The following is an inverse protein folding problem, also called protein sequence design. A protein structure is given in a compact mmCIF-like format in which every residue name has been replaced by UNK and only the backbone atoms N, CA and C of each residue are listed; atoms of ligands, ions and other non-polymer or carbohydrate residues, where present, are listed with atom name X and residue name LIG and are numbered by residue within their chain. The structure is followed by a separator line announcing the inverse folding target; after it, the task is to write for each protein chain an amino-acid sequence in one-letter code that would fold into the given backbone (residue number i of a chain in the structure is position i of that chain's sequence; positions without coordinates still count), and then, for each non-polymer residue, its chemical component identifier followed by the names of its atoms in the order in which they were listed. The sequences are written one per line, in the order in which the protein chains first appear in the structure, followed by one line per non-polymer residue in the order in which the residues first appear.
data_IF_928042367625
#
_entry.id   IF_928042367625
#
_cell.length_a   1.000
_cell.length_b   1.000
_cell.length_c   1.000
_cell.angle_alpha   90.00
_cell.angle_beta   90.00
_cell.angle_gamma   90.00
#
_symmetry.space_group_name_H-M   'P 1'
#
loop_
_entity.id
_entity.type
_entity.pdbx_description
1 polymer ?
#
# COMPACT_ATOMS: atom_id res chain seq x y z
N UNK A 1 -15.61 17.66 -81.10
CA UNK A 1 -14.58 17.29 -80.05
C UNK A 1 -14.63 16.21 -79.41
N UNK A 2 -13.96 15.36 -78.47
CA UNK A 2 -14.07 14.82 -77.71
C UNK A 2 -13.09 15.05 -76.15
N UNK A 3 -13.69 15.01 -75.46
CA UNK A 3 -12.62 15.61 -74.35
C UNK A 3 -12.81 14.94 -73.18
N UNK A 4 -11.53 14.19 -73.06
CA UNK A 4 -11.59 13.20 -71.62
C UNK A 4 -10.90 14.15 -70.52
N UNK A 5 -11.28 13.93 -69.05
CA UNK A 5 -10.56 14.43 -67.95
C UNK A 5 -9.87 12.70 -67.84
N UNK A 6 -8.25 13.50 -67.42
CA UNK A 6 -7.48 12.51 -66.33
C UNK A 6 -7.21 12.87 -65.22
N UNK A 7 -6.84 12.29 -64.32
CA UNK A 7 -6.43 12.59 -62.94
C UNK A 7 -5.04 12.36 -63.33
N UNK A 8 -4.38 13.17 -62.17
CA UNK A 8 -3.17 13.23 -61.52
C UNK A 8 -2.75 12.33 -60.39
N UNK A 9 -1.74 11.62 -60.68
CA UNK A 9 -1.82 10.29 -59.83
C UNK A 9 -1.45 11.01 -58.22
N UNK A 10 -2.35 10.39 -57.38
CA UNK A 10 -2.62 11.39 -55.71
C UNK A 10 -1.80 10.40 -54.79
N UNK A 11 -0.62 10.37 -54.33
CA UNK A 11 0.10 9.99 -53.24
C UNK A 11 -0.77 9.36 -52.04
N UNK A 12 -1.46 7.98 -52.39
CA UNK A 12 -2.10 7.07 -50.96
C UNK A 12 -3.58 7.03 -51.12
N UNK A 13 -3.98 7.62 -52.62
CA UNK A 13 -5.64 7.34 -53.23
C UNK A 13 -5.21 6.45 -54.71
N UNK A 14 -6.20 5.97 -55.04
CA UNK A 14 -6.28 4.78 -56.01
C UNK A 14 -7.22 5.35 -57.10
N UNK A 15 -7.53 5.86 -58.20
CA UNK A 15 -8.40 6.22 -58.76
C UNK A 15 -8.99 5.39 -59.70
N UNK A 16 -10.53 5.39 -59.97
CA UNK A 16 -11.22 4.72 -60.79
C UNK A 16 -12.04 5.43 -61.78
N UNK A 17 -12.21 5.47 -63.12
CA UNK A 17 -12.78 6.22 -63.92
C UNK A 17 -13.95 5.73 -64.57
N UNK A 18 -15.08 6.03 -64.49
CA UNK A 18 -16.56 6.04 -65.37
C UNK A 18 -16.85 7.10 -66.28
N UNK A 19 -16.63 7.24 -67.23
CA UNK A 19 -16.94 8.35 -68.12
C UNK A 19 -16.26 9.42 -67.53
N UNK A 20 -16.77 10.46 -67.11
CA UNK A 20 -16.16 11.94 -66.43
C UNK A 20 -16.67 12.15 -65.17
N UNK A 21 -16.75 10.75 -64.30
CA UNK A 21 -16.58 10.39 -63.08
C UNK A 21 -15.53 9.97 -62.78
N UNK A 22 -14.70 10.58 -62.12
CA UNK A 22 -13.02 10.44 -61.62
C UNK A 22 -13.56 10.28 -59.28
N UNK A 23 -13.21 8.74 -59.59
CA UNK A 23 -13.40 8.55 -58.06
C UNK A 23 -12.09 8.21 -57.26
N UNK A 24 -11.89 8.87 -56.36
CA UNK A 24 -10.33 8.46 -55.45
C UNK A 24 -10.67 7.46 -54.60
N UNK A 25 -10.16 6.64 -53.93
CA UNK A 25 -9.98 5.60 -53.05
C UNK A 25 -8.90 5.99 -52.18
N UNK A 26 -9.26 6.14 -50.68
CA UNK A 26 -7.82 6.11 -50.06
C UNK A 26 -7.20 4.95 -49.98
N UNK A 27 -5.78 4.39 -50.45
CA UNK A 27 -5.20 3.18 -49.79
C UNK A 27 -4.97 2.71 -48.58
N UNK A 28 -5.03 3.58 -47.71
CA UNK A 28 -4.58 3.23 -46.22
C UNK A 28 -5.71 4.13 -45.93
N UNK A 29 -6.89 3.37 -45.65
CA UNK A 29 -8.64 4.45 -44.44
C UNK A 29 -8.27 3.55 -43.62
N UNK A 30 -7.05 2.92 -42.62
CA UNK A 30 -7.25 1.67 -41.64
C UNK A 30 -6.18 2.39 -40.93
N UNK A 31 -6.03 3.03 -39.75
CA UNK A 31 -5.34 3.22 -38.65
C UNK A 31 -5.21 1.96 -37.76
N UNK A 32 -4.75 1.88 -36.87
CA UNK A 32 -4.37 1.63 -34.98
C UNK A 32 -4.50 2.91 -34.26
N UNK A 33 -5.00 2.28 -33.04
CA UNK A 33 -4.68 3.18 -31.76
C UNK A 33 -4.05 2.70 -30.51
N UNK A 34 -3.38 2.82 -30.22
CA UNK A 34 -2.64 2.36 -29.32
C UNK A 34 -2.49 3.28 -27.56
N UNK A 35 -2.58 2.23 -26.13
CA UNK A 35 -2.63 2.89 -25.48
C UNK A 35 -1.57 2.10 -24.05
N UNK A 36 -0.68 2.46 -23.90
CA UNK A 36 0.00 1.93 -22.78
C UNK A 36 0.16 2.29 -21.49
N UNK A 37 0.20 1.01 -20.51
CA UNK A 37 -0.21 1.01 -19.41
C UNK A 37 0.78 0.63 -17.96
N UNK A 38 1.58 1.76 -17.30
CA UNK A 38 1.92 2.03 -16.29
C UNK A 38 1.64 1.55 -15.32
N UNK A 39 2.21 0.91 -14.37
CA UNK A 39 1.70 0.97 -12.84
C UNK A 39 2.95 1.13 -11.56
N UNK A 40 2.60 2.38 -11.09
CA UNK A 40 3.61 2.30 -9.77
C UNK A 40 3.30 2.09 -8.85
N UNK A 41 3.76 0.98 -7.94
CA UNK A 41 3.43 0.33 -6.21
C UNK A 41 2.22 -0.60 -6.81
N UNK A 42 1.82 -1.17 -5.79
CA UNK A 42 0.62 -2.30 -5.60
C UNK A 42 1.16 -3.28 -5.81
N UNK A 43 2.15 -4.01 -6.32
CA UNK A 43 2.51 -5.03 -6.86
C UNK A 43 1.50 -6.73 -6.44
N UNK A 44 1.10 -6.56 -5.23
CA UNK A 44 0.25 -7.68 -4.68
C UNK A 44 -1.14 -7.65 -4.46
N UNK A 45 -1.61 -6.57 -5.12
CA UNK A 45 -2.85 -5.98 -5.29
C UNK A 45 -3.19 -5.66 -6.90
N UNK A 46 -2.54 -5.59 -7.46
CA UNK A 46 -3.14 -5.22 -8.94
C UNK A 46 -4.40 -6.32 -9.29
N UNK A 47 -4.65 -5.59 -9.90
CA UNK A 47 -5.87 -6.55 -10.86
C UNK A 47 -5.58 -7.19 -11.39
N UNK A 48 -5.95 -8.79 -12.19
CA UNK A 48 -5.65 -8.99 -13.25
C UNK A 48 -5.96 -8.58 -14.45
N UNK A 49 -6.67 -7.70 -14.61
CA UNK A 49 -7.06 -6.60 -15.71
C UNK A 49 -7.34 -5.36 -15.74
N UNK A 50 -7.23 -4.59 -16.58
CA UNK A 50 -8.09 -3.23 -16.45
C UNK A 50 -8.77 -3.22 -17.61
N UNK A 51 -9.38 -2.21 -18.02
CA UNK A 51 -10.23 -2.16 -19.04
C UNK A 51 -10.28 -0.66 -19.58
N UNK A 52 -9.92 -0.67 -21.01
CA UNK A 52 -9.47 0.63 -21.79
C UNK A 52 -10.79 0.76 -22.78
N UNK A 53 -11.22 2.07 -22.77
CA UNK A 53 -12.48 2.39 -23.66
C UNK A 53 -12.13 3.30 -24.58
N UNK A 54 -12.28 2.83 -25.82
CA UNK A 54 -12.61 3.37 -27.13
C UNK A 54 -13.37 4.43 -27.37
N UNK A 55 -12.81 5.86 -27.93
CA UNK A 55 -14.13 6.68 -28.58
C UNK A 55 -13.61 7.13 -29.55
N UNK A 56 -14.82 7.49 -30.51
CA UNK A 56 -14.36 7.70 -32.12
C UNK A 56 -15.33 9.35 -32.07
N UNK A 57 -14.66 10.48 -32.14
CA UNK A 57 -15.58 11.49 -32.45
C UNK A 57 -16.25 12.06 -30.49
N UNK A 58 -15.73 11.50 -29.80
CA UNK A 58 -16.79 11.72 -28.51
C UNK A 58 -17.48 10.29 -28.06
N UNK A 59 -18.06 9.80 -29.05
CA UNK A 59 -18.53 8.39 -28.95
C UNK A 59 -18.20 7.20 -28.47
N UNK A 60 -18.71 6.51 -27.75
CA UNK A 60 -17.97 4.91 -27.08
C UNK A 60 -17.99 3.98 -28.79
N UNK A 61 -16.84 3.67 -28.35
CA UNK A 61 -16.90 1.89 -30.05
C UNK A 61 -16.91 1.07 -29.29
N UNK A 62 -16.07 0.67 -27.78
CA UNK A 62 -16.35 -0.37 -27.34
C UNK A 62 -14.86 -0.75 -26.34
N UNK A 63 -15.10 -1.71 -25.37
CA UNK A 63 -13.98 -1.98 -24.57
C UNK A 63 -13.20 -2.95 -25.45
N UNK A 64 -11.83 -2.70 -24.94
CA UNK A 64 -10.70 -3.89 -25.41
C UNK A 64 -10.70 -4.28 -24.13
N UNK A 65 -10.83 -5.60 -23.86
CA UNK A 65 -9.86 -6.61 -22.83
C UNK A 65 -8.77 -6.29 -23.18
N UNK A 66 -7.46 -6.32 -22.12
CA UNK A 66 -6.58 -6.70 -22.63
C UNK A 66 -6.26 -7.77 -20.76
N UNK A 67 -5.54 -8.76 -21.08
CA UNK A 67 -5.07 -9.42 -19.94
C UNK A 67 -3.81 -9.20 -19.57
N UNK A 68 -3.87 -8.57 -18.93
CA UNK A 68 -2.59 -7.36 -18.61
C UNK A 68 -1.40 -8.90 -16.93
N UNK A 69 -1.07 -9.23 -17.35
CA UNK A 69 -0.77 -10.59 -16.00
C UNK A 69 0.75 -9.94 -15.51
N UNK A 70 0.71 -10.25 -14.01
CA UNK A 70 1.44 -9.47 -13.05
C UNK A 70 3.06 -9.83 -13.33
N UNK A 71 3.61 -9.36 -14.16
CA UNK A 71 5.08 -9.50 -14.45
C UNK A 71 5.78 -8.32 -15.65
N UNK A 72 4.86 -8.11 -16.53
CA UNK A 72 4.86 -6.92 -17.42
C UNK A 72 4.96 -5.45 -16.73
N UNK A 73 5.63 -4.70 -16.75
CA UNK A 73 6.07 -3.29 -16.37
C UNK A 73 5.30 -2.40 -16.95
N UNK A 74 5.18 -2.97 -18.22
CA UNK A 74 4.36 -1.91 -19.33
C UNK A 74 3.79 -2.85 -20.22
N UNK A 75 2.85 -2.35 -19.93
CA UNK A 75 1.87 -3.37 -21.54
C UNK A 75 1.00 -2.32 -22.07
N UNK A 76 0.95 -2.73 -23.76
CA UNK A 76 0.00 -2.18 -24.66
C UNK A 76 -1.15 -3.04 -24.95
N UNK A 77 -2.12 -1.99 -25.01
CA UNK A 77 -3.57 -2.38 -25.67
C UNK A 77 -3.55 -2.03 -27.36
N UNK A 78 -3.65 -2.54 -28.15
CA UNK A 78 -3.93 -1.72 -29.78
C UNK A 78 -5.02 -2.08 -30.49
N UNK A 79 -6.03 -1.18 -30.43
CA UNK A 79 -7.08 -1.75 -32.12
C UNK A 79 -6.57 -1.32 -33.27
N UNK A 80 -7.04 -2.24 -34.05
CA UNK A 80 -6.47 -1.83 -35.10
C UNK A 80 -7.55 -2.25 -36.25
N UNK A 81 -7.42 -1.69 -37.88
CA UNK A 81 -8.62 -1.49 -38.22
C UNK A 81 -9.78 -0.56 -38.64
N UNK A 82 -9.13 0.55 -37.99
CA UNK A 82 -10.23 1.60 -36.97
C UNK A 82 -10.43 2.44 -38.50
N UNK A 83 -11.60 3.34 -38.76
CA UNK A 83 -11.25 3.91 -39.99
C UNK A 83 -10.95 5.06 -40.21
N UNK A 84 -10.08 6.03 -40.86
CA UNK A 84 -9.25 7.25 -40.67
C UNK A 84 -10.41 8.27 -40.94
N UNK A 85 -11.43 7.91 -42.07
CA UNK A 85 -12.14 8.84 -42.27
C UNK A 85 -13.52 8.53 -42.16
N UNK A 86 -14.69 8.94 -42.33
CA UNK A 86 -15.90 8.80 -42.54
C UNK A 86 -16.21 8.84 -44.16
N UNK A 87 -17.94 8.28 -44.48
CA UNK A 87 -18.15 8.15 -45.89
C UNK A 87 -18.18 9.51 -46.49
N UNK A 88 -17.81 11.06 -46.10
CA UNK A 88 -17.48 12.10 -46.71
C UNK A 88 -16.57 12.85 -46.23
N UNK A 89 -15.57 12.13 -46.10
CA UNK A 89 -13.95 12.08 -46.04
C UNK A 89 -13.64 13.44 -44.60
N UNK A 90 -13.96 13.26 -43.57
CA UNK A 90 -13.52 13.83 -42.72
C UNK A 90 -13.01 12.84 -41.86
N UNK A 91 -12.09 13.22 -41.40
CA UNK A 91 -11.17 12.57 -40.34
C UNK A 91 -11.85 12.25 -38.92
N UNK A 92 -11.85 11.09 -38.50
CA UNK A 92 -12.33 11.25 -37.30
C UNK A 92 -11.55 10.84 -36.08
N UNK A 93 -11.98 11.49 -34.92
CA UNK A 93 -10.77 11.90 -33.92
C UNK A 93 -11.07 10.53 -32.89
N UNK A 94 -9.82 9.83 -32.70
CA UNK A 94 -9.73 8.94 -31.70
C UNK A 94 -9.06 9.36 -30.27
N UNK A 95 -10.09 8.86 -29.54
CA UNK A 95 -9.35 8.96 -27.69
C UNK A 95 -9.71 8.00 -27.19
N UNK A 96 -8.57 7.53 -26.36
CA UNK A 96 -8.73 6.28 -25.21
C UNK A 96 -8.95 7.11 -23.93
N UNK A 97 -9.59 5.95 -22.95
CA UNK A 97 -9.84 6.18 -21.81
C UNK A 97 -9.56 4.62 -21.14
N UNK A 98 -9.11 5.41 -19.86
CA UNK A 98 -8.92 4.38 -18.86
C UNK A 98 -10.25 3.75 -17.69
N UNK A 99 -10.91 2.32 -17.17
CA UNK A 99 -11.77 2.48 -16.17
C UNK A 99 -11.18 2.69 -15.07
N UNK A 100 -11.90 3.51 -14.12
CA UNK A 100 -11.27 3.34 -12.55
C UNK A 100 -10.69 1.66 -12.34
N UNK A 101 -9.93 1.76 -11.52
CA UNK A 101 -9.23 0.75 -10.84
C UNK A 101 -9.01 1.12 -9.20
N UNK A 102 -10.11 0.74 -8.91
CA UNK A 102 -9.95 0.76 -6.90
C UNK A 102 -8.68 0.51 -6.07
N UNK A 103 -8.15 1.37 -4.93
CA UNK A 103 -7.55 1.77 -4.61
C UNK A 103 -6.21 2.28 -5.51
N UNK A 104 -6.11 2.91 -6.84
CA UNK A 104 -4.95 3.41 -7.29
C UNK A 104 -5.62 4.56 -8.14
N UNK A 105 -4.51 5.70 -8.35
CA UNK A 105 -4.84 6.93 -8.76
C UNK A 105 -4.34 6.62 -10.25
N UNK A 106 -5.12 7.38 -11.32
CA UNK A 106 -4.54 7.31 -12.70
C UNK A 106 -4.38 8.58 -12.86
N UNK A 107 -2.94 8.29 -13.37
CA UNK A 107 -2.48 9.86 -14.46
C UNK A 107 -2.55 9.39 -16.04
N UNK A 108 -2.18 10.19 -16.77
CA UNK A 108 -2.45 10.10 -18.19
C UNK A 108 -1.04 10.93 -18.94
N UNK A 109 -0.31 10.56 -19.54
CA UNK A 109 0.78 10.93 -20.78
C UNK A 109 0.15 11.38 -22.05
N UNK A 110 0.07 11.70 -22.93
CA UNK A 110 -0.75 11.25 -24.04
C UNK A 110 -1.93 9.91 -23.88
N UNK A 111 -1.08 8.82 -24.83
CA UNK A 111 -1.76 7.56 -24.44
C UNK A 111 -1.12 6.70 -23.43
N UNK A 112 -0.62 6.90 -22.47
CA UNK A 112 0.18 6.47 -21.54
C UNK A 112 -0.33 6.28 -20.14
N UNK A 113 -1.00 5.52 -19.52
CA UNK A 113 -1.35 5.51 -18.71
C UNK A 113 -0.94 5.08 -17.47
N UNK A 114 -0.90 5.30 -16.12
CA UNK A 114 -0.26 5.28 -14.93
C UNK A 114 -0.77 5.01 -13.56
N UNK A 115 -0.98 3.82 -13.19
CA UNK A 115 -1.94 3.47 -12.05
C UNK A 115 -0.94 3.56 -11.13
N UNK A 116 -1.02 4.51 -9.81
CA UNK A 116 -0.08 4.88 -8.77
C UNK A 116 -0.92 4.19 -7.87
N UNK A 117 -0.47 3.50 -6.82
CA UNK A 117 -1.12 2.84 -5.68
C UNK A 117 -1.53 3.63 -5.00
N UNK A 118 -2.30 3.29 -3.65
CA UNK A 118 -2.36 4.23 -2.96
C UNK A 118 -3.44 3.23 -1.67
N UNK A 119 -2.15 3.54 -0.50
CA UNK A 119 -2.54 2.97 0.88
C UNK A 119 -3.94 3.48 1.11
N UNK A 120 -5.00 2.31 1.89
CA UNK A 120 -6.02 2.96 2.92
C UNK A 120 -5.08 3.67 4.08
N UNK A 121 -5.35 4.61 4.67
CA UNK A 121 -5.19 4.77 6.47
C UNK A 121 -6.46 4.97 7.74
N UNK A 122 -5.77 4.16 8.70
CA UNK A 122 -6.54 4.19 10.08
C UNK A 122 -5.70 4.74 11.12
N UNK A 123 -6.38 4.76 12.60
CA UNK A 123 -5.85 5.05 13.46
C UNK A 123 -5.76 4.21 14.32
N UNK A 124 -4.61 3.68 14.96
CA UNK A 124 -4.38 2.25 15.48
C UNK A 124 -4.38 2.81 17.09
N UNK A 125 -4.97 2.14 18.02
CA UNK A 125 -4.75 1.95 19.68
C UNK A 125 -3.52 1.67 20.07
N UNK A 126 -2.91 1.54 20.93
CA UNK A 126 -1.93 0.85 22.20
C UNK A 126 -2.94 0.68 23.07
N UNK A 127 -2.53 -0.21 23.73
CA UNK A 127 -3.47 -0.58 25.21
C UNK A 127 -2.23 -0.65 25.97
N UNK A 128 -2.70 -0.11 27.36
CA UNK A 128 -1.95 -0.60 28.62
C UNK A 128 -2.70 -1.25 29.26
N UNK A 129 -1.80 -2.31 30.12
CA UNK A 129 -2.39 -2.85 31.13
C UNK A 129 -1.13 -2.62 32.16
N UNK A 130 -1.79 -2.34 33.73
CA UNK A 130 -1.45 -2.23 35.01
C UNK A 130 -1.28 -3.28 36.00
N UNK A 131 -0.66 -4.37 35.88
CA UNK A 131 -0.93 -5.24 36.87
C UNK A 131 -0.19 -5.00 38.50
N UNK A 132 -1.20 -5.38 39.48
CA UNK A 132 -0.76 -5.10 40.84
C UNK A 132 -0.55 -4.13 41.39
N UNK A 133 -0.89 -3.32 41.00
CA UNK A 133 -0.30 -1.72 41.48
C UNK A 133 -1.27 -0.60 41.06
N UNK A 134 -1.43 0.63 41.77
CA UNK A 134 -2.37 2.04 41.36
C UNK A 134 -1.12 2.54 40.87
N UNK A 135 0.05 2.68 40.97
CA UNK A 135 0.50 3.56 40.29
C UNK A 135 0.89 3.51 39.07
N UNK A 136 0.75 4.67 38.08
CA UNK A 136 0.25 4.83 36.47
C UNK A 136 2.23 6.09 36.44
N UNK A 137 3.05 5.22 36.38
CA UNK A 137 4.23 6.24 35.85
C UNK A 137 3.85 6.91 34.23
N UNK A 138 4.46 7.93 34.02
CA UNK A 138 4.40 8.65 32.68
C UNK A 138 5.55 7.24 31.35
N UNK A 139 4.45 7.19 30.80
CA UNK A 139 5.49 6.16 30.00
C UNK A 139 5.03 6.43 28.28
N UNK A 140 5.72 6.30 27.15
CA UNK A 140 5.27 6.62 25.67
C UNK A 140 5.36 5.30 25.37
N UNK A 141 4.35 5.19 23.95
CA UNK A 141 4.39 3.97 23.11
C UNK A 141 5.19 4.41 21.72
N UNK A 142 6.12 3.92 21.31
CA UNK A 142 6.80 3.98 20.35
C UNK A 142 6.30 2.84 19.10
N UNK A 143 5.64 3.45 18.07
CA UNK A 143 4.79 2.76 16.91
C UNK A 143 5.76 1.64 16.39
N UNK A 144 5.54 0.68 15.82
CA UNK A 144 6.51 -0.27 14.78
C UNK A 144 5.40 -0.95 13.83
N UNK A 145 6.06 -1.36 12.83
CA UNK A 145 4.94 -1.89 11.85
C UNK A 145 6.35 -2.91 11.31
N UNK A 146 5.43 -4.11 10.61
CA UNK A 146 6.58 -5.25 9.78
C UNK A 146 5.25 -5.71 8.44
N UNK A 147 5.63 -6.29 7.93
CA UNK A 147 5.21 -7.42 6.95
C UNK A 147 5.04 -8.67 7.87
N UNK A 148 4.13 -9.68 7.54
CA UNK A 148 3.93 -11.23 7.72
C UNK A 148 5.40 -11.81 7.81
N UNK A 149 6.43 -11.93 9.36
CA UNK A 149 7.48 -12.81 8.48
C UNK A 149 8.51 -12.03 8.74
N UNK A 150 8.80 -10.61 8.80
CA UNK A 150 9.98 -10.22 8.88
C UNK A 150 9.83 -9.43 10.39
N UNK A 151 11.11 -8.54 9.72
CA UNK A 151 11.50 -7.33 11.29
C UNK A 151 10.47 -6.48 11.37
N UNK A 152 9.94 -5.96 12.93
CA UNK A 152 9.82 -4.50 13.11
C UNK A 152 10.65 -3.81 12.90
N UNK A 153 10.15 -2.92 12.52
CA UNK A 153 10.68 -1.30 11.86
C UNK A 153 9.92 -0.46 12.62
N UNK A 154 10.83 0.63 13.22
CA UNK A 154 10.04 2.03 13.95
C UNK A 154 9.31 2.95 12.69
N UNK A 155 7.81 3.07 13.13
CA UNK A 155 7.22 3.90 12.27
C UNK A 155 7.86 5.18 12.12
N UNK A 156 7.94 6.44 11.40
CA UNK A 156 7.76 8.01 11.36
C UNK A 156 6.80 8.53 11.02
N UNK A 157 6.84 9.83 11.79
CA UNK A 157 6.21 10.96 11.79
C UNK A 157 6.37 11.59 10.51
N UNK A 158 5.45 12.36 10.21
CA UNK A 158 5.53 13.70 8.93
C UNK A 158 6.80 14.64 8.94
N UNK A 159 7.84 14.21 10.43
CA UNK A 159 8.77 14.78 10.46
C UNK A 159 9.81 13.86 10.17
N UNK A 160 9.65 12.71 9.75
CA UNK A 160 10.82 11.73 10.02
C UNK A 160 11.46 11.39 11.10
N UNK A 161 10.41 11.64 12.27
CA UNK A 161 10.81 11.48 13.62
C UNK A 161 10.27 9.67 14.09
N UNK A 162 10.89 9.32 15.15
CA UNK A 162 10.00 8.12 15.42
C UNK A 162 8.91 8.46 16.04
N UNK A 163 7.61 7.73 15.60
CA UNK A 163 6.39 8.08 15.74
C UNK A 163 6.12 7.58 17.20
N UNK A 164 6.21 8.43 18.48
CA UNK A 164 5.71 7.94 19.84
C UNK A 164 4.90 8.85 20.14
N UNK A 165 4.21 8.10 20.91
CA UNK A 165 2.82 8.91 21.70
C UNK A 165 2.68 8.99 23.07
N UNK A 166 2.93 9.46 24.20
CA UNK A 166 2.37 9.33 25.49
C UNK A 166 1.01 8.53 25.97
N UNK A 167 1.30 7.85 27.10
CA UNK A 167 -0.03 6.70 27.19
C UNK A 167 -0.72 7.70 27.96
N UNK A 168 -2.34 7.74 27.91
CA UNK A 168 -2.88 8.83 28.78
C UNK A 168 -4.32 7.71 28.64
N UNK A 169 -4.96 7.75 30.07
CA UNK A 169 -5.99 7.19 30.38
C UNK A 169 -5.54 5.34 29.60
N UNK A 170 -4.90 4.98 30.00
CA UNK A 170 -4.45 3.34 29.32
C UNK A 170 -4.42 3.48 27.94
N UNK A 171 -3.72 4.31 27.48
CA UNK A 171 -4.10 4.32 25.47
C UNK A 171 -2.93 5.54 25.14
N UNK A 172 -2.38 4.66 23.71
CA UNK A 172 -1.88 5.34 23.08
C UNK A 172 -2.43 5.91 21.70
N UNK A 173 -3.27 6.49 21.02
CA UNK A 173 -3.66 7.04 19.49
C UNK A 173 -2.69 6.90 18.58
N UNK A 174 -2.29 6.29 17.69
CA UNK A 174 -1.52 6.77 16.27
C UNK A 174 -2.48 7.25 15.00
N UNK A 175 -2.82 8.03 15.09
CA UNK A 175 -3.34 8.73 13.31
C UNK A 175 -2.97 8.29 12.49
N UNK A 176 -4.15 7.79 11.65
CA UNK A 176 -3.46 8.30 10.11
C UNK A 176 -2.18 7.50 9.95
N UNK A 177 -2.00 5.99 9.90
CA UNK A 177 -1.21 5.15 9.71
C UNK A 177 -1.37 4.56 8.61
N UNK A 178 -0.85 3.95 7.32
CA UNK A 178 -1.03 3.28 6.61
C UNK A 178 -1.42 1.55 6.61
N UNK A 179 -2.38 0.88 5.77
CA UNK A 179 -3.05 -0.38 6.12
C UNK A 179 -1.74 -1.14 5.22
N UNK A 180 -0.88 -0.65 4.39
CA UNK A 180 -0.15 -1.24 3.51
C UNK A 180 0.84 -1.16 3.04
N UNK A 181 2.31 -1.57 2.81
CA UNK A 181 3.10 -0.57 2.27
C UNK A 181 3.01 -0.47 0.86
N UNK A 182 3.58 0.45 0.06
CA UNK A 182 4.08 0.85 -1.55
C UNK A 182 3.92 -0.49 -2.41
N UNK A 183 3.98 -1.37 -1.84
CA UNK A 183 3.43 -2.95 -2.84
C UNK A 183 2.00 -3.56 -2.84
N UNK A 184 1.22 -2.79 -1.58
CA UNK A 184 0.26 -3.51 -1.31
C UNK A 184 0.03 -4.39 -0.33
N UNK A 185 1.03 -4.49 0.32
CA UNK A 185 1.65 -5.78 1.56
C UNK A 185 0.68 -5.27 2.77
N UNK A 186 0.28 -6.34 3.64
CA UNK A 186 -0.39 -5.42 4.63
C UNK A 186 0.71 -5.14 5.73
N UNK A 187 0.53 -4.67 6.21
CA UNK A 187 1.40 -3.87 7.37
C UNK A 187 0.50 -4.24 9.17
N UNK A 188 1.46 -4.87 9.66
CA UNK A 188 1.35 -5.46 11.02
C UNK A 188 1.84 -4.68 11.78
N UNK A 189 0.49 -4.07 12.91
CA UNK A 189 1.43 -2.87 14.13
C UNK A 189 2.18 -4.03 15.83
N UNK A 190 2.65 -3.03 15.78
CA UNK A 190 2.88 -3.34 17.50
C UNK A 190 3.92 -1.66 18.10
N UNK A 191 3.71 -1.99 19.27
CA UNK A 191 4.07 -0.97 19.94
C UNK A 191 4.79 -1.20 21.00
N UNK A 192 6.30 -0.28 21.34
CA UNK A 192 7.28 -0.72 22.95
C UNK A 192 6.82 0.33 23.36
N UNK A 193 6.70 -0.08 24.69
CA UNK A 193 7.03 1.20 25.98
C UNK A 193 8.69 1.89 25.89
N UNK A 194 8.42 3.23 26.14
CA UNK A 194 9.59 3.92 26.00
C UNK A 194 9.22 4.76 26.78
N UNK A 195 10.83 5.81 27.05
CA UNK A 195 10.56 7.29 27.52
C UNK A 195 10.14 7.99 26.24
N UNK A 196 10.44 9.53 26.74
CA UNK A 196 9.65 10.44 25.42
C UNK A 196 10.65 10.36 24.61
N UNK A 197 11.76 9.49 24.32
CA UNK A 197 12.46 10.19 23.32
C UNK A 197 12.90 9.05 22.66
N UNK A 198 12.19 7.97 22.88
CA UNK A 198 12.00 6.68 22.32
C UNK A 198 12.64 5.65 22.57
N UNK A 199 13.32 5.64 23.62
CA UNK A 199 14.64 4.55 24.29
C UNK A 199 13.81 3.41 25.29
N UNK A 200 14.18 2.54 25.05
CA UNK A 200 13.59 1.08 25.89
C UNK A 200 13.38 1.74 27.35
N UNK A 201 12.38 1.80 27.94
CA UNK A 201 12.12 2.10 29.34
C UNK A 201 11.34 1.22 29.57
N UNK A 202 11.42 1.29 31.41
CA UNK A 202 10.60 0.19 32.34
C UNK A 202 10.62 0.99 33.64
N UNK A 203 9.28 1.46 33.97
CA UNK A 203 9.10 2.24 35.41
C UNK A 203 9.82 1.42 36.25
N UNK A 204 10.24 1.63 37.36
CA UNK A 204 11.09 0.91 38.22
C UNK A 204 10.48 0.53 39.37
N UNK A 205 10.26 -0.87 39.24
CA UNK A 205 9.55 -1.37 40.37
C UNK A 205 8.48 -2.32 39.49
N UNK A 206 8.56 -2.19 38.37
CA UNK A 206 7.93 -2.91 36.68
C UNK A 206 8.37 -3.72 36.49
N UNK A 207 7.98 -4.78 35.54
CA UNK A 207 8.51 -5.48 34.52
C UNK A 207 7.77 -5.38 33.23
N UNK A 208 8.03 -5.05 32.40
CA UNK A 208 6.75 -5.43 31.57
C UNK A 208 6.93 -6.80 30.44
N UNK A 209 5.70 -6.64 29.64
CA UNK A 209 5.76 -7.55 28.77
C UNK A 209 4.83 -6.99 27.17
N UNK A 210 5.06 -6.71 26.11
CA UNK A 210 4.84 -6.72 24.70
C UNK A 210 4.29 -7.35 23.94
N UNK A 211 3.20 -7.20 23.36
CA UNK A 211 1.97 -8.11 22.44
C UNK A 211 1.72 -7.36 21.43
N UNK A 212 2.15 -7.04 20.62
CA UNK A 212 1.28 -6.15 19.15
C UNK A 212 0.95 -4.99 19.93
N UNK A 213 -0.54 -4.84 20.17
CA UNK A 213 -0.52 -3.18 20.27
C UNK A 213 -1.12 -3.02 21.81
N UNK A 214 -0.53 -3.79 22.44
CA UNK A 214 -0.77 -4.21 24.16
C UNK A 214 0.56 -4.30 24.63
N UNK A 215 0.51 -3.12 25.73
CA UNK A 215 1.89 -3.19 27.02
C UNK A 215 1.34 -3.52 27.98
N UNK A 216 1.92 -5.07 28.79
CA UNK A 216 1.27 -5.17 30.63
C UNK A 216 2.83 -4.55 31.49
N UNK A 217 2.51 -3.72 32.27
CA UNK A 217 3.21 -3.73 33.11
C UNK A 217 2.95 -4.40 34.53
N UNK A 218 3.25 -5.75 34.74
CA UNK A 218 3.50 -5.87 36.21
C UNK A 218 3.98 -5.84 37.49
N UNK A 219 3.68 -5.20 38.80
CA UNK A 219 4.34 -4.73 39.75
C UNK A 219 5.22 -6.13 40.53
N UNK A 220 6.22 -5.45 41.05
CA UNK A 220 7.24 -6.45 41.46
C UNK A 220 7.81 -5.82 42.57
N UNK A 221 7.59 -5.83 43.57
CA UNK A 221 7.85 -5.11 44.56
C UNK A 221 9.43 -5.73 44.89
N UNK A 222 10.36 -4.14 45.30
CA UNK A 222 11.46 -4.77 45.76
C UNK A 222 11.79 -5.31 47.00
N UNK A 223 11.83 -6.68 47.36
CA UNK A 223 12.65 -6.94 48.63
C UNK A 223 13.55 -6.36 49.09
N UNK A 224 13.33 -5.46 49.89
CA UNK A 224 14.23 -4.95 50.75
C UNK A 224 14.94 -5.87 51.87
N UNK A 225 15.67 -6.92 51.56
CA UNK A 225 16.48 -8.21 52.53
C UNK A 225 17.60 -6.80 53.03
N UNK A 226 17.59 -6.78 54.28
CA UNK A 226 18.58 -5.98 55.11
C UNK A 226 20.02 -6.91 55.35
N UNK A 227 20.53 -5.92 54.72
CA UNK A 227 22.63 -6.56 54.40
C UNK A 227 22.69 -7.59 53.20
N UNK A 228 23.51 -6.93 52.38
CA UNK A 228 24.18 -6.76 50.95
C UNK A 228 23.16 -7.09 50.06
N UNK A 229 22.75 -6.10 48.65
CA UNK A 229 22.38 -6.57 47.65
C UNK A 229 22.48 -7.32 46.97
N UNK A 230 21.67 -8.71 47.28
CA UNK A 230 21.46 -9.90 46.34
C UNK A 230 20.30 -9.50 45.27
N UNK A 231 20.51 -9.38 44.25
CA UNK A 231 19.25 -9.25 43.28
C UNK A 231 18.76 -10.77 43.00
N UNK A 232 17.32 -11.70 43.99
CA UNK A 232 16.69 -12.55 43.89
C UNK A 232 15.63 -11.61 42.40
N UNK A 233 16.07 -12.48 41.43
CA UNK A 233 15.33 -12.51 40.66
C UNK A 233 13.79 -13.40 40.85
N UNK A 234 12.76 -13.12 40.64
CA UNK A 234 11.52 -13.61 41.05
C UNK A 234 11.01 -14.56 39.86
N UNK A 235 11.26 -15.53 39.08
CA UNK A 235 10.74 -16.09 38.14
C UNK A 235 9.40 -16.27 38.25
N UNK A 236 8.24 -15.41 37.98
CA UNK A 236 7.16 -15.88 37.70
C UNK A 236 6.94 -16.22 36.56
N UNK A 237 6.70 -17.44 36.45
CA UNK A 237 6.92 -19.03 35.19
C UNK A 237 5.13 -18.49 34.97
N UNK A 238 4.68 -17.73 34.02
CA UNK A 238 3.12 -17.46 33.74
C UNK A 238 2.90 -18.27 32.86
N UNK A 239 2.95 -20.00 32.90
CA UNK A 239 1.97 -21.23 31.83
C UNK A 239 1.06 -20.64 32.41
N UNK A 240 0.01 -21.07 31.48
CA UNK A 240 -1.57 -21.20 31.50
C UNK A 240 -2.51 -21.72 32.87
N UNK A 241 -2.91 -21.58 33.53
CA UNK A 241 -3.47 -22.19 34.61
C UNK A 241 -2.73 -22.62 35.88
N UNK A 242 -2.94 -22.12 37.20
CA UNK A 242 -1.80 -22.71 38.39
C UNK A 242 -0.94 -21.76 38.45
N UNK A 243 -0.87 -21.39 39.73
CA UNK A 243 -0.13 -20.33 40.53
C UNK A 243 0.53 -21.48 41.18
N UNK A 244 1.82 -21.73 41.23
CA UNK A 244 2.54 -22.41 42.00
C UNK A 244 3.67 -21.26 43.06
N UNK A 245 4.07 -20.80 43.97
CA UNK A 245 4.74 -20.16 44.62
C UNK A 245 5.71 -21.05 44.89
N UNK A 246 7.02 -21.08 44.15
CA UNK A 246 8.24 -21.78 44.72
C UNK A 246 9.12 -20.92 45.87
N UNK A 247 8.43 -21.34 46.65
CA UNK A 247 9.62 -20.85 48.22
C UNK A 247 10.94 -21.25 48.09
N UNK A 248 11.85 -20.54 47.84
CA UNK A 248 13.37 -21.04 47.80
C UNK A 248 13.23 -21.07 49.39
N UNK A 249 13.48 -22.56 50.39
CA UNK A 249 14.59 -22.52 51.82
C UNK A 249 15.86 -22.11 51.71
N UNK A 250 15.97 -21.15 52.10
CA UNK A 250 17.65 -21.04 52.71
C UNK A 250 18.05 -21.78 53.53
N UNK A 251 18.87 -22.79 53.49
CA UNK A 251 19.31 -23.74 55.15
C UNK A 251 20.00 -22.98 55.67
N UNK A 252 19.91 -22.98 56.80
CA UNK A 252 21.00 -21.98 58.06
C UNK A 252 21.76 -22.74 58.13
N UNK A 253 22.79 -22.81 57.85
CA UNK A 253 24.48 -23.48 58.56
C UNK A 253 24.25 -22.79 60.05
N UNK A 254 24.05 -23.73 61.34
CA UNK A 254 24.27 -23.71 62.52
C UNK A 254 25.85 -24.68 62.71
N UNK A 255 27.07 -23.67 62.80
CA UNK A 255 28.16 -24.63 63.38
C UNK A 255 27.99 -24.86 65.16
N UNK A 256 28.40 -25.79 65.48
CA UNK A 256 29.45 -25.91 65.82
C UNK A 256 30.51 -27.04 65.61
#
# INVERSE_FOLDING_TARGET
YSYTVKEVEVAGFTASQDGNVITNTCNDNKISVEAEKKWVGGNTVRPESVTFQLYRDGEYMGEAYDKILPGDRDSKVTWTDLDRVDSEGHVYIYSVEEVAVESFAVSRDGNTFTNTYKSQFTDIVGRKIWAGHTARPEIYFTLYQNIKGQTPQKVLDANGQPYIVKVVDDKATFDHVPLTDQEGNKLIYSVKETDKDGNDYVPTGFMKREEGLTVTNTYTPLVRTGEKKTTISIILLAVAGILTIIRVLKRRKQGQ
#
